data_IF_128286029327
#
_entry.id   IF_128286029327
#
_cell.length_a   1.000
_cell.length_b   1.000
_cell.length_c   1.000
_cell.angle_alpha   90.00
_cell.angle_beta   90.00
_cell.angle_gamma   90.00
#
_symmetry.space_group_name_H-M   'P 1'
#
loop_
_entity.id
_entity.type
_entity.pdbx_description
1 polymer ?
#
# COMPACT_ATOMS: atom_id res chain seq x y z
N UNK A 1 35.88 -35.03 62.23
CA UNK A 1 36.57 -33.59 62.81
C UNK A 1 35.86 -32.48 61.78
N UNK A 2 34.65 -32.09 61.99
CA UNK A 2 33.38 -31.18 61.26
C UNK A 2 34.04 -29.91 60.93
N UNK A 3 34.12 -29.69 60.10
CA UNK A 3 34.03 -27.90 59.90
C UNK A 3 32.62 -28.02 58.64
N UNK A 4 32.12 -26.95 59.41
CA UNK A 4 30.73 -26.54 58.66
C UNK A 4 31.23 -25.08 57.56
N UNK A 5 30.76 -25.11 56.28
CA UNK A 5 30.92 -23.47 55.96
C UNK A 5 29.60 -23.75 55.47
N UNK A 6 28.64 -22.85 55.89
CA UNK A 6 27.16 -22.63 54.94
C UNK A 6 27.87 -21.31 54.26
N UNK A 7 27.31 -21.18 52.96
CA UNK A 7 27.19 -19.94 52.79
C UNK A 7 25.66 -19.94 51.76
N UNK A 8 25.39 -18.68 51.72
CA UNK A 8 23.90 -17.88 52.60
C UNK A 8 23.65 -17.67 51.03
N UNK A 9 22.43 -18.32 50.30
CA UNK A 9 21.69 -17.74 48.33
C UNK A 9 21.59 -16.68 48.86
N UNK A 10 21.65 -15.52 48.44
CA UNK A 10 20.81 -14.04 48.11
C UNK A 10 20.01 -13.91 46.74
N UNK A 11 19.09 -14.47 47.33
CA UNK A 11 17.37 -14.37 46.23
C UNK A 11 16.81 -12.77 46.07
N UNK A 12 17.44 -12.03 45.12
CA UNK A 12 17.00 -10.99 44.71
C UNK A 12 15.57 -11.72 44.36
N UNK A 13 14.71 -10.63 44.98
CA UNK A 13 13.43 -10.36 45.09
C UNK A 13 13.01 -9.11 43.82
N UNK A 14 12.99 -9.92 42.77
CA UNK A 14 12.42 -8.93 41.37
C UNK A 14 10.85 -8.45 41.92
N UNK A 15 10.41 -7.37 42.40
CA UNK A 15 9.20 -6.74 42.52
C UNK A 15 8.45 -6.69 40.71
N UNK A 16 7.65 -8.13 40.15
CA UNK A 16 6.90 -7.89 39.19
C UNK A 16 6.04 -6.34 39.72
N UNK A 17 6.13 -5.15 39.28
CA UNK A 17 5.69 -4.06 38.66
C UNK A 17 4.55 -4.59 37.88
N UNK A 18 3.35 -5.08 38.03
CA UNK A 18 2.03 -5.16 37.60
C UNK A 18 1.61 -3.71 37.19
N UNK A 19 1.90 -3.43 36.18
CA UNK A 19 0.96 -2.37 35.42
C UNK A 19 -0.41 -2.58 35.00
N UNK A 20 -0.98 -1.97 35.45
CA UNK A 20 -2.34 -2.59 35.39
C UNK A 20 -2.72 -2.24 33.49
N UNK A 21 -3.45 -2.97 32.92
CA UNK A 21 -3.55 -2.48 31.56
C UNK A 21 -4.19 -1.69 31.54
N UNK A 22 -3.51 -0.81 30.63
CA UNK A 22 -3.98 0.62 29.80
C UNK A 22 -5.66 0.41 29.57
N UNK A 23 -6.52 0.58 30.32
CA UNK A 23 -8.06 0.62 29.73
C UNK A 23 -8.12 1.37 28.54
N UNK A 24 -8.25 0.69 27.39
CA UNK A 24 -8.34 1.37 25.98
C UNK A 24 -10.16 2.07 26.03
N UNK A 25 -9.95 3.20 25.91
CA UNK A 25 -11.54 4.15 25.92
C UNK A 25 -11.80 2.92 25.78
N UNK A 26 -13.32 2.54 26.01
CA UNK A 26 -14.68 2.43 25.25
C UNK A 26 -15.62 3.37 24.78
N UNK A 27 -15.01 2.84 23.35
CA UNK A 27 -15.68 3.62 22.39
C UNK A 27 -16.94 3.46 22.33
N UNK A 28 -18.30 3.99 22.71
CA UNK A 28 -19.40 3.94 22.86
C UNK A 28 -19.82 3.63 21.48
N UNK A 29 -20.56 2.45 21.03
CA UNK A 29 -20.90 2.20 19.79
C UNK A 29 -22.16 3.26 19.12
N UNK A 30 -21.50 3.99 19.13
CA UNK A 30 -22.31 5.10 18.31
C UNK A 30 -22.13 4.86 16.85
N UNK A 31 -23.10 4.48 15.54
CA UNK A 31 -22.86 4.38 14.22
C UNK A 31 -22.83 5.78 13.51
N UNK A 32 -22.88 6.32 14.30
CA UNK A 32 -22.49 8.28 14.14
C UNK A 32 -21.00 8.70 14.14
N UNK A 33 -20.52 8.06 15.30
CA UNK A 33 -19.08 8.41 15.48
C UNK A 33 -18.14 8.59 14.24
N UNK A 34 -17.60 9.64 14.08
CA UNK A 34 -16.76 9.81 13.13
C UNK A 34 -15.18 8.88 13.46
N UNK A 35 -14.79 8.66 12.15
CA UNK A 35 -13.34 7.66 12.19
C UNK A 35 -12.65 8.29 11.09
N UNK A 36 -11.23 8.28 11.04
CA UNK A 36 -10.15 8.46 10.41
C UNK A 36 -10.14 6.98 8.92
N UNK A 37 -10.38 6.91 8.25
CA UNK A 37 -10.61 5.93 7.15
C UNK A 37 -9.11 5.95 6.87
N UNK A 38 -8.78 5.36 6.12
CA UNK A 38 -7.08 5.17 5.61
C UNK A 38 -7.32 4.01 4.67
N UNK A 39 -7.35 3.93 3.55
CA UNK A 39 -6.71 3.26 2.50
C UNK A 39 -5.33 3.11 2.33
N UNK A 40 -5.02 1.94 2.58
CA UNK A 40 -3.38 1.80 1.99
C UNK A 40 -2.85 0.62 0.91
N UNK A 41 -2.12 0.70 0.16
CA UNK A 41 -1.62 -0.04 -0.96
C UNK A 41 -0.48 -0.52 -0.42
N UNK A 42 0.05 -1.70 -0.06
CA UNK A 42 1.05 -2.45 0.93
C UNK A 42 1.82 -3.57 -0.36
N UNK A 43 3.51 -2.91 -0.44
CA UNK A 43 4.28 -3.77 -1.15
C UNK A 43 4.34 -5.28 -1.15
N UNK A 44 5.21 -6.07 -1.53
CA UNK A 44 5.02 -7.21 -1.70
C UNK A 44 5.67 -7.38 0.08
N UNK A 45 6.66 -6.77 0.70
CA UNK A 45 7.16 -7.08 2.06
C UNK A 45 6.44 -6.15 2.75
N UNK A 46 4.77 -5.75 2.71
CA UNK A 46 4.30 -5.00 3.78
C UNK A 46 4.60 -3.41 4.36
N UNK A 47 5.71 -2.79 3.09
CA UNK A 47 5.39 -1.40 3.63
C UNK A 47 4.62 -0.72 2.66
N UNK A 48 4.08 0.35 3.21
CA UNK A 48 3.32 1.34 2.63
C UNK A 48 3.98 1.82 1.46
N UNK A 49 3.43 1.29 -0.18
CA UNK A 49 3.71 2.43 -0.87
C UNK A 49 2.93 3.48 -1.18
N UNK A 50 1.91 3.16 -0.98
CA UNK A 50 0.50 4.62 -1.43
C UNK A 50 -0.38 4.92 -0.24
N UNK A 51 -1.01 5.87 0.02
CA UNK A 51 -2.27 5.93 1.07
C UNK A 51 -3.36 7.23 0.89
N UNK A 52 -4.24 6.97 1.22
CA UNK A 52 -4.90 8.23 1.58
C UNK A 52 -6.20 7.77 2.45
N UNK A 53 -6.56 9.32 3.30
CA UNK A 53 -7.15 9.30 4.25
C UNK A 53 -8.47 10.22 4.30
N UNK A 54 -9.04 9.86 4.85
CA UNK A 54 -10.81 10.53 4.87
C UNK A 54 -11.44 10.76 6.29
N UNK A 55 -11.60 11.28 6.61
CA UNK A 55 -12.84 11.09 8.15
C UNK A 55 -14.18 11.55 7.70
N UNK A 56 -14.90 10.18 8.15
CA UNK A 56 -16.18 10.30 7.58
C UNK A 56 -17.03 8.82 8.63
N UNK A 57 -18.41 9.06 8.68
CA UNK A 57 -19.08 7.86 9.68
C UNK A 57 -19.28 6.71 8.92
N UNK A 58 -19.42 6.74 7.56
CA UNK A 58 -19.13 5.11 7.40
C UNK A 58 -18.26 5.09 6.09
N UNK A 59 -17.52 3.91 6.01
CA UNK A 59 -16.48 3.66 5.26
C UNK A 59 -16.81 4.58 3.84
N UNK A 60 -16.07 5.36 3.34
CA UNK A 60 -15.60 6.26 2.24
C UNK A 60 -14.62 5.36 1.41
N UNK A 61 -15.50 5.09 -0.17
CA UNK A 61 -15.44 4.23 -0.63
C UNK A 61 -14.11 5.10 -2.39
N UNK A 62 -12.64 5.89 -1.96
CA UNK A 62 -12.63 6.78 -3.34
C UNK A 62 -12.86 6.12 -4.42
N UNK A 63 -12.98 7.23 -5.41
CA UNK A 63 -12.92 6.83 -6.79
C UNK A 63 -12.27 5.93 -7.58
N UNK A 64 -10.99 6.51 -7.03
CA UNK A 64 -9.73 5.72 -7.50
C UNK A 64 -8.33 5.91 -6.40
N UNK A 65 -7.75 4.34 -6.30
CA UNK A 65 -6.08 4.54 -5.51
C UNK A 65 -5.03 4.48 -6.90
N UNK A 66 -3.77 5.61 -6.48
CA UNK A 66 -3.12 5.88 -7.54
C UNK A 66 -1.35 5.79 -7.11
N UNK A 67 -1.23 4.54 -6.64
CA UNK A 67 -0.28 3.81 -6.12
C UNK A 67 0.84 3.87 -7.50
N UNK A 68 2.14 4.34 -7.53
CA UNK A 68 3.24 4.17 -8.75
C UNK A 68 3.15 2.40 -9.16
N UNK A 69 3.84 1.55 -9.91
CA UNK A 69 3.85 0.48 -10.21
C UNK A 69 5.52 0.31 -9.36
N UNK A 70 5.88 1.18 -9.50
CA UNK A 70 7.56 1.43 -9.11
C UNK A 70 7.77 1.13 -7.50
N UNK A 71 7.00 2.15 -6.82
CA UNK A 71 6.63 2.30 -5.64
C UNK A 71 6.51 0.40 -4.84
N UNK A 72 5.24 0.59 -5.83
CA UNK A 72 4.89 -1.62 -5.37
C UNK A 72 5.97 -2.46 -5.46
N UNK A 73 6.86 -2.09 -6.44
CA UNK A 73 8.42 -2.37 -6.46
C UNK A 73 9.21 -2.99 -5.53
N UNK A 74 9.24 -1.92 -4.84
CA UNK A 74 10.23 -1.95 -3.85
C UNK A 74 10.29 -2.87 -2.71
N UNK A 75 11.68 -3.77 -2.62
CA UNK A 75 11.51 -4.44 -2.21
C UNK A 75 10.92 -6.00 -2.62
N UNK A 76 10.44 -5.71 -4.03
CA UNK A 76 9.72 -7.05 -4.84
C UNK A 76 11.20 -7.92 -5.01
N UNK A 77 10.39 -9.02 -5.37
CA UNK A 77 11.63 -10.44 -5.97
C UNK A 77 11.99 -9.38 -7.01
N UNK A 78 13.09 -10.06 -7.12
CA UNK A 78 14.13 -9.78 -8.63
C UNK A 78 13.15 -9.97 -9.91
N UNK A 79 13.30 -9.42 -11.32
CA UNK A 79 13.93 -8.56 -11.31
C UNK A 79 13.46 -7.07 -11.72
N UNK A 80 13.20 -6.35 -10.74
CA UNK A 80 12.60 -5.18 -11.08
C UNK A 80 13.80 -4.01 -10.81
N UNK A 81 14.52 -4.65 -10.33
CA UNK A 81 15.95 -3.61 -9.98
C UNK A 81 15.35 -2.83 -8.38
N UNK A 82 14.82 -2.93 -7.60
CA UNK A 82 14.47 -2.56 -6.64
C UNK A 82 14.74 -3.41 -5.25
N UNK A 83 15.64 -4.66 -5.44
CA UNK A 83 15.02 -5.70 -4.30
C UNK A 83 15.76 -5.29 -3.27
N UNK A 84 16.17 -4.51 -3.45
CA UNK A 84 17.08 -3.93 -1.48
C UNK A 84 16.65 -2.46 -1.71
N UNK A 85 15.64 -2.08 -1.71
CA UNK A 85 15.31 -0.53 -1.59
C UNK A 85 13.97 -0.54 -0.90
N UNK A 86 13.62 -0.18 0.28
CA UNK A 86 12.47 -0.18 1.09
C UNK A 86 11.47 0.72 1.05
N UNK A 87 12.50 2.13 0.98
CA UNK A 87 12.03 3.49 0.91
C UNK A 87 12.69 4.35 0.02
N UNK A 88 12.44 4.83 -1.36
CA UNK A 88 12.54 5.76 -1.62
C UNK A 88 11.49 7.27 -2.11
N UNK A 89 12.06 8.48 -1.80
CA UNK A 89 11.68 9.58 -2.02
C UNK A 89 11.65 9.74 -3.27
N UNK A 90 12.60 9.85 -3.77
CA UNK A 90 13.00 9.87 -5.63
C UNK A 90 13.67 8.32 -6.17
N UNK A 91 13.17 8.56 -7.52
CA UNK A 91 13.03 7.47 -8.38
C UNK A 91 15.11 7.11 -8.45
N UNK A 92 15.54 6.56 -8.63
CA UNK A 92 16.69 5.75 -8.79
C UNK A 92 16.50 6.48 -10.75
N UNK A 93 18.00 7.16 -10.65
CA UNK A 93 18.68 7.10 -11.59
C UNK A 93 20.09 6.84 -11.71
N UNK A 94 20.26 6.20 -13.51
CA UNK A 94 21.75 5.91 -13.76
C UNK A 94 22.40 7.22 -13.69
N UNK A 95 23.44 7.56 -13.17
CA UNK A 95 24.61 8.45 -13.32
C UNK A 95 24.86 8.62 -14.88
N UNK A 96 23.74 9.33 -15.55
CA UNK A 96 24.30 9.59 -16.82
C UNK A 96 24.73 11.10 -16.61
N UNK A 97 25.96 11.55 -16.67
CA UNK A 97 26.09 12.92 -17.46
C UNK A 97 25.16 13.97 -18.28
N UNK A 98 24.63 14.68 -17.81
CA UNK A 98 23.89 15.58 -18.84
C UNK A 98 24.41 16.07 -20.00
N UNK A 99 25.25 16.12 -20.05
CA UNK A 99 26.42 16.66 -21.20
C UNK A 99 26.83 15.56 -22.43
N UNK A 100 26.61 14.31 -22.14
CA UNK A 100 26.88 13.22 -23.55
C UNK A 100 25.49 12.85 -23.75
N UNK A 101 24.73 13.88 -24.10
CA UNK A 101 23.08 12.91 -24.99
C UNK A 101 23.37 13.31 -26.56
N UNK A 102 24.85 13.26 -26.93
CA UNK A 102 24.43 12.77 -28.28
C UNK A 102 25.81 11.75 -28.78
N UNK A 103 26.95 11.44 -27.96
CA UNK A 103 27.71 10.32 -28.20
C UNK A 103 27.58 9.00 -27.34
N UNK A 104 26.08 8.74 -26.80
CA UNK A 104 25.39 8.13 -26.28
C UNK A 104 24.07 7.33 -27.17
N UNK A 105 24.11 7.49 -28.21
CA UNK A 105 23.49 8.10 -29.33
C UNK A 105 23.36 6.32 -29.78
N UNK A 106 24.17 5.54 -29.81
CA UNK A 106 24.41 4.65 -30.41
C UNK A 106 24.19 3.47 -29.43
N UNK A 107 24.90 3.70 -27.99
CA UNK A 107 25.06 2.96 -26.96
C UNK A 107 23.36 2.83 -26.40
N UNK A 108 22.73 3.66 -26.58
CA UNK A 108 21.36 4.03 -26.04
C UNK A 108 20.55 3.10 -26.82
N UNK A 109 20.56 3.09 -27.69
CA UNK A 109 19.98 2.15 -29.41
C UNK A 109 20.30 0.81 -29.14
N UNK A 110 21.52 0.32 -28.85
CA UNK A 110 22.28 -1.11 -28.78
C UNK A 110 21.76 -1.48 -27.51
N UNK A 111 21.63 -0.92 -26.65
CA UNK A 111 21.41 -1.39 -25.37
C UNK A 111 19.81 -1.99 -25.06
N UNK A 112 19.04 -0.80 -25.32
CA UNK A 112 17.58 -0.80 -25.56
C UNK A 112 16.79 -2.08 -26.11
N UNK A 113 17.46 -2.68 -27.08
CA UNK A 113 17.02 -3.57 -27.69
C UNK A 113 16.83 -5.05 -26.49
N UNK A 114 17.80 -4.84 -25.56
CA UNK A 114 18.00 -6.00 -24.54
C UNK A 114 17.64 -5.34 -23.54
N UNK A 115 17.21 -4.20 -23.16
CA UNK A 115 16.53 -3.70 -21.64
C UNK A 115 15.47 -4.12 -21.49
N UNK A 116 15.34 -4.90 -20.64
CA UNK A 116 14.27 -5.67 -19.48
C UNK A 116 13.34 -4.55 -19.20
N UNK A 117 12.23 -4.52 -19.17
CA UNK A 117 11.18 -3.56 -18.31
C UNK A 117 11.94 -3.71 -16.97
N UNK A 118 12.12 -2.42 -15.92
CA UNK A 118 12.10 -2.30 -14.52
C UNK A 118 12.41 -0.72 -14.21
N UNK A 119 12.59 -0.91 -13.03
CA UNK A 119 12.12 0.10 -11.98
C UNK A 119 13.85 1.01 -11.72
N UNK A 120 14.89 0.78 -11.82
CA UNK A 120 16.11 0.83 -11.11
C UNK A 120 16.44 2.09 -12.21
N UNK A 121 16.35 2.48 -13.43
CA UNK A 121 16.73 3.69 -14.20
C UNK A 121 15.57 4.10 -14.99
N UNK A 122 15.54 5.26 -15.26
CA UNK A 122 15.12 6.46 -15.97
C UNK A 122 13.94 5.45 -17.38
N UNK A 123 15.05 4.46 -18.24
CA UNK A 123 14.83 4.29 -19.04
C UNK A 123 14.43 2.84 -19.30
N UNK A 124 14.75 1.92 -18.47
CA UNK A 124 13.76 1.42 -17.89
C UNK A 124 12.38 1.31 -17.37
N UNK A 125 12.46 2.13 -16.69
CA UNK A 125 10.88 2.96 -16.27
C UNK A 125 10.01 3.00 -17.74
N UNK A 126 11.07 3.92 -18.82
CA UNK A 126 10.19 4.49 -19.65
C UNK A 126 9.53 3.43 -20.65
N UNK A 127 10.52 2.35 -20.88
CA UNK A 127 9.87 0.80 -21.38
C UNK A 127 8.92 0.22 -20.66
N UNK A 128 8.64 0.33 -19.15
CA UNK A 128 7.67 -0.07 -18.57
C UNK A 128 5.93 0.58 -18.98
N UNK A 129 6.11 2.17 -19.60
CA UNK A 129 5.26 2.58 -20.03
C UNK A 129 4.31 2.29 -21.11
N UNK A 130 5.55 1.09 -21.74
CA UNK A 130 4.97 0.01 -23.22
C UNK A 130 4.68 -0.96 -22.82
N UNK A 131 4.73 -1.43 -21.35
CA UNK A 131 4.60 -2.65 -20.77
C UNK A 131 3.31 -3.09 -21.07
N UNK A 132 2.22 -3.36 -21.23
CA UNK A 132 1.07 -4.14 -20.65
C UNK A 132 1.43 -5.08 -19.44
N UNK A 133 0.33 -5.40 -18.61
CA UNK A 133 0.03 -6.01 -17.72
C UNK A 133 -1.41 -6.74 -17.45
N UNK A 134 -1.21 -7.46 -16.95
CA UNK A 134 -2.13 -8.89 -16.25
C UNK A 134 -2.47 -9.22 -14.45
N UNK A 135 -3.23 -8.89 -13.94
CA UNK A 135 -3.46 -8.89 -12.61
C UNK A 135 -4.22 -9.93 -12.18
N UNK A 136 -3.80 -10.89 -10.63
CA UNK A 136 -4.48 -11.97 -10.30
C UNK A 136 -4.69 -11.67 -9.33
N UNK A 137 -6.11 -11.95 -8.76
CA UNK A 137 -6.33 -11.96 -7.29
C UNK A 137 -5.84 -13.38 -6.21
N UNK A 138 -5.21 -13.05 -5.57
CA UNK A 138 -4.63 -13.88 -4.05
C UNK A 138 -6.06 -14.87 -3.42
N UNK A 139 -5.59 -14.80 -2.28
CA UNK A 139 -6.56 -16.39 -1.97
C UNK A 139 -8.24 -15.66 -1.45
N UNK A 140 -8.31 -14.58 -1.38
CA UNK A 140 -9.85 -14.09 -1.97
C UNK A 140 -10.58 -14.36 -3.17
N UNK A 141 -10.19 -14.85 -4.11
CA UNK A 141 -10.79 -15.92 -5.39
C UNK A 141 -11.35 -17.67 -4.31
N UNK A 142 -12.54 -17.87 -5.64
CA UNK A 142 -12.71 -18.54 -5.63
C UNK A 142 -11.80 -20.23 -5.26
N UNK A 143 -12.36 -21.19 -4.39
CA UNK A 143 -11.27 -22.12 -4.21
C UNK A 143 -10.89 -22.62 -5.81
N UNK A 144 -12.05 -23.20 -6.00
CA UNK A 144 -11.45 -24.00 -7.40
C UNK A 144 -10.30 -23.40 -8.37
N UNK A 145 -10.17 -22.11 -7.58
CA UNK A 145 -8.66 -21.33 -9.12
C UNK A 145 -7.28 -21.76 -7.56
N UNK A 146 -7.75 -22.38 -6.55
CA UNK A 146 -6.51 -22.37 -5.94
C UNK A 146 -5.33 -22.82 -6.31
N UNK A 147 -5.55 -24.07 -6.15
CA UNK A 147 -4.81 -25.11 -7.35
C UNK A 147 -4.30 -24.66 -8.56
N UNK A 148 -5.34 -24.25 -9.40
CA UNK A 148 -4.64 -23.92 -10.90
C UNK A 148 -3.66 -22.49 -10.59
N UNK A 149 -4.02 -21.36 -9.74
CA UNK A 149 -3.75 -20.10 -9.98
C UNK A 149 -2.07 -20.19 -9.25
N UNK A 150 -1.65 -20.64 -8.58
CA UNK A 150 -0.46 -21.00 -7.83
C UNK A 150 -0.62 -19.93 -5.99
N UNK A 151 0.28 -20.01 -5.83
CA UNK A 151 0.76 -18.33 -4.80
C UNK A 151 1.09 -17.45 -4.55
N UNK A 152 2.04 -16.99 -4.26
CA UNK A 152 2.19 -15.39 -3.52
C UNK A 152 3.73 -16.03 -4.54
N UNK A 153 4.61 -16.95 -4.80
CA UNK A 153 5.38 -17.35 -5.34
C UNK A 153 5.58 -16.92 -7.33
N UNK A 154 4.27 -17.35 -7.84
CA UNK A 154 3.14 -17.47 -8.88
C UNK A 154 2.66 -15.99 -9.04
N UNK A 155 2.96 -14.74 -8.06
CA UNK A 155 2.26 -13.62 -8.15
C UNK A 155 0.57 -14.13 -8.52
N UNK A 156 -0.26 -15.39 -7.97
CA UNK A 156 -1.49 -15.76 -8.49
C UNK A 156 -1.59 -15.91 -9.46
N UNK A 157 -0.99 -15.93 -10.69
CA UNK A 157 -1.26 -16.15 -12.00
C UNK A 157 -0.33 -16.92 -12.52
N UNK A 158 -0.13 -18.19 -12.14
CA UNK A 158 0.25 -19.57 -12.73
C UNK A 158 0.18 -20.03 -13.92
N UNK A 159 -1.32 -19.52 -14.35
CA UNK A 159 -1.62 -20.05 -15.52
C UNK A 159 -2.69 -19.12 -16.29
N UNK A 160 -2.89 -19.01 -17.13
CA UNK A 160 -4.27 -18.61 -18.10
C UNK A 160 -5.34 -18.68 -17.50
N UNK A 161 -6.20 -17.71 -18.03
CA UNK A 161 -7.55 -17.15 -16.97
C UNK A 161 -7.04 -17.63 -15.19
N UNK A 162 -6.13 -16.97 -15.19
CA UNK A 162 -6.37 -16.26 -13.40
C UNK A 162 -6.52 -15.17 -13.29
N UNK A 163 -6.12 -14.04 -14.19
CA UNK A 163 -6.33 -12.75 -14.35
C UNK A 163 -7.88 -12.21 -14.53
N UNK A 164 -8.07 -11.52 -13.71
CA UNK A 164 -9.42 -10.68 -13.43
C UNK A 164 -8.97 -9.17 -13.76
N UNK A 165 -8.51 -8.39 -13.91
CA UNK A 165 -7.81 -6.90 -14.92
C UNK A 165 -6.82 -7.01 -15.22
N UNK A 166 -6.46 -5.90 -16.17
CA UNK A 166 -5.42 -5.19 -16.31
C UNK A 166 -5.28 -4.54 -17.79
N UNK A 167 -4.60 -4.29 -18.19
CA UNK A 167 -4.19 -3.60 -19.77
C UNK A 167 -3.92 -4.00 -21.05
N UNK A 168 -3.64 -5.45 -20.95
CA UNK A 168 -3.30 -6.27 -22.16
C UNK A 168 -4.35 -6.42 -23.10
N UNK A 169 -4.10 -6.89 -24.54
CA UNK A 169 -4.71 -6.65 -25.92
C UNK A 169 -6.29 -7.77 -25.33
N UNK A 170 -6.45 -8.74 -24.84
CA UNK A 170 -7.24 -9.27 -24.61
C UNK A 170 -8.39 -8.98 -23.19
N UNK A 171 -8.07 -7.98 -22.88
CA UNK A 171 -9.26 -6.79 -21.85
C UNK A 171 -9.47 -8.20 -20.52
N UNK A 172 -8.74 -8.87 -19.65
CA UNK A 172 -9.76 -9.65 -18.92
C UNK A 172 -9.90 -8.48 -17.53
N UNK A 173 -11.18 -9.49 -17.87
CA UNK A 173 -12.60 -9.07 -16.81
C UNK A 173 -12.97 -10.11 -15.73
N UNK A 174 -13.32 -9.65 -14.57
CA UNK A 174 -14.22 -10.77 -13.76
C UNK A 174 -15.37 -9.57 -13.32
N UNK A 175 -16.08 -11.04 -12.77
CA UNK A 175 -17.49 -10.02 -12.09
C UNK A 175 -17.72 -11.01 -10.84
N UNK A 176 -16.65 -10.66 -10.21
CA UNK A 176 -16.80 -11.09 -8.52
C UNK A 176 -15.49 -10.73 -7.71
N UNK A 177 -14.03 -10.16 -8.38
CA UNK A 177 -13.07 -9.65 -8.18
C UNK A 177 -13.64 -8.27 -7.43
N UNK A 178 -13.17 -7.96 -6.24
CA UNK A 178 -12.79 -6.60 -5.78
C UNK A 178 -12.36 -5.54 -6.60
N UNK A 179 -11.34 -5.52 -7.30
CA UNK A 179 -10.96 -4.17 -7.94
C UNK A 179 -10.37 -4.22 -9.87
N UNK A 180 -10.41 -3.28 -10.22
CA UNK A 180 -9.91 -2.95 -11.83
C UNK A 180 -8.36 -2.50 -11.31
N UNK A 181 -7.98 -2.61 -11.99
CA UNK A 181 -6.61 -2.24 -12.40
C UNK A 181 -5.61 -1.48 -14.03
N UNK A 182 -5.67 -0.42 -13.98
CA UNK A 182 -5.08 0.02 -15.06
C UNK A 182 -4.30 1.23 -15.34
N UNK A 183 -4.05 1.71 -16.62
CA UNK A 183 -3.25 3.04 -16.02
C UNK A 183 -3.95 4.17 -15.73
N UNK A 184 -2.98 4.80 -15.36
CA UNK A 184 -3.64 6.04 -14.77
C UNK A 184 -2.82 7.29 -15.69
N UNK A 185 -2.23 6.83 -16.86
CA UNK A 185 -1.40 7.41 -18.14
C UNK A 185 -1.81 6.50 -19.00
N UNK A 186 -1.29 7.61 -20.25
CA UNK A 186 -1.08 7.72 -21.78
C UNK A 186 -0.26 6.82 -22.05
N UNK A 187 0.28 5.53 -22.62
CA UNK A 187 1.47 4.98 -23.05
C UNK A 187 1.81 6.16 -24.24
N UNK A 188 2.99 6.63 -24.56
CA UNK A 188 3.68 6.91 -25.66
C UNK A 188 3.69 6.03 -26.48
N UNK A 189 3.14 7.03 -28.12
CA UNK A 189 3.05 6.74 -28.86
C UNK A 189 4.28 5.98 -29.97
N UNK A 190 5.73 6.42 -29.30
CA UNK A 190 7.13 5.85 -29.71
C UNK A 190 7.64 5.81 -28.24
N UNK A 191 8.28 4.67 -27.69
CA UNK A 191 8.53 4.38 -26.56
C UNK A 191 9.95 4.66 -27.07
N UNK A 192 10.80 4.78 -28.40
CA UNK A 192 11.87 4.78 -28.59
C UNK A 192 12.40 6.17 -28.79
N UNK A 193 11.63 7.05 -28.04
CA UNK A 193 12.15 8.26 -28.28
C UNK A 193 13.35 8.78 -27.00
N UNK A 194 14.29 9.25 -28.21
CA UNK A 194 15.27 10.28 -27.24
C UNK A 194 15.34 10.45 -26.10
N UNK A 195 14.38 10.84 -25.31
CA UNK A 195 14.37 11.26 -24.00
C UNK A 195 13.84 10.68 -23.40
N UNK A 196 14.49 9.62 -22.05
CA UNK A 196 13.68 9.06 -20.82
C UNK A 196 12.47 10.13 -20.80
N UNK A 197 11.19 9.44 -20.36
CA UNK A 197 10.13 10.38 -20.14
C UNK A 197 10.11 10.89 -18.09
N UNK A 198 10.76 9.05 -17.87
CA UNK A 198 10.92 8.91 -16.51
C UNK A 198 12.11 9.37 -15.41
N UNK A 199 12.24 10.66 -15.83
CA UNK A 199 13.51 11.21 -14.88
C UNK A 199 13.19 11.51 -13.74
N UNK A 200 14.15 11.29 -12.69
CA UNK A 200 13.83 11.63 -11.14
C UNK A 200 13.78 13.95 -10.91
N UNK A 201 14.64 14.26 -12.45
CA UNK A 201 14.62 15.56 -12.55
C UNK A 201 13.12 16.29 -12.53
N UNK A 202 11.81 15.39 -12.84
CA UNK A 202 10.97 15.81 -13.04
C UNK A 202 9.60 16.46 -11.65
N UNK A 203 9.97 17.78 -11.67
CA UNK A 203 9.29 18.03 -10.09
C UNK A 203 8.25 17.25 -9.70
N UNK A 204 6.84 17.09 -10.63
CA UNK A 204 5.82 16.52 -10.03
C UNK A 204 6.30 14.96 -9.84
N UNK A 205 6.79 14.14 -10.20
CA UNK A 205 7.02 12.81 -10.11
C UNK A 205 8.16 12.18 -9.42
N UNK A 206 9.14 12.94 -9.68
CA UNK A 206 10.76 12.79 -9.42
C UNK A 206 10.99 11.02 -9.65
N UNK A 207 10.52 11.30 -10.92
CA UNK A 207 10.67 10.13 -11.42
C UNK A 207 9.94 8.93 -11.33
N UNK A 208 8.89 8.95 -10.56
CA UNK A 208 7.59 7.79 -10.41
C UNK A 208 6.45 7.87 -11.73
N UNK A 209 6.59 7.85 -12.52
CA UNK A 209 5.69 8.07 -14.09
C UNK A 209 4.95 6.76 -14.18
N UNK A 210 4.61 6.13 -13.24
CA UNK A 210 3.91 4.36 -13.52
C UNK A 210 2.22 4.59 -12.68
N UNK A 211 2.16 5.54 -12.83
CA UNK A 211 0.55 5.94 -11.90
C UNK A 211 -0.03 4.39 -12.19
N UNK A 212 -0.61 3.80 -11.05
CA UNK A 212 -1.45 2.93 -11.62
C UNK A 212 -3.13 4.03 -11.64
N UNK A 213 -4.26 3.10 -12.03
CA UNK A 213 -5.44 3.07 -11.72
C UNK A 213 -6.17 2.40 -10.63
N UNK A 214 -6.43 2.22 -9.44
CA UNK A 214 -7.40 0.75 -9.24
C UNK A 214 -8.33 1.39 -8.47
N UNK A 215 -9.34 0.62 -9.12
CA UNK A 215 -10.91 1.47 -8.62
C UNK A 215 -11.68 0.13 -7.80
N UNK A 216 -12.03 -0.07 -6.86
CA UNK A 216 -13.43 -0.60 -6.58
C UNK A 216 -14.41 -1.08 -6.89
N UNK A 217 -14.22 -2.41 -7.50
CA UNK A 217 -15.62 -2.92 -7.76
C UNK A 217 -17.17 -2.84 -6.82
N UNK A 218 -17.74 -3.27 -7.40
CA UNK A 218 -19.51 -4.02 -6.39
C UNK A 218 -19.22 -4.46 -5.43
N UNK A 219 -18.45 -5.47 -5.62
CA UNK A 219 -18.02 -7.09 -5.24
C UNK A 219 -17.06 -6.51 -3.97
N UNK A 220 -16.33 -5.45 -3.79
CA UNK A 220 -15.86 -4.73 -2.71
C UNK A 220 -15.94 -4.50 -1.67
N UNK A 221 -17.52 -4.04 -1.60
CA UNK A 221 -18.35 -3.10 -0.52
C UNK A 221 -18.88 -4.42 -0.11
N UNK A 222 -18.83 -4.16 1.87
CA UNK A 222 -19.23 -5.15 2.57
C UNK A 222 -18.58 -6.31 2.77
N UNK A 223 -17.02 -6.36 2.15
CA UNK A 223 -15.74 -7.16 2.90
C UNK A 223 -15.37 -7.14 4.19
N UNK A 224 -14.73 -7.50 4.83
CA UNK A 224 -13.95 -6.86 5.76
C UNK A 224 -12.55 -6.35 5.38
N UNK A 225 -12.30 -5.31 5.27
CA UNK A 225 -10.94 -4.94 4.31
C UNK A 225 -9.61 -4.75 5.54
N UNK A 226 -10.08 -5.21 6.86
CA UNK A 226 -9.08 -4.98 7.84
C UNK A 226 -7.98 -5.95 8.25
N UNK A 227 -7.98 -7.13 7.43
CA UNK A 227 -6.70 -7.47 6.85
C UNK A 227 -6.27 -7.20 5.84
N UNK A 228 -6.91 -6.85 5.23
CA UNK A 228 -6.61 -6.59 3.44
C UNK A 228 -6.84 -7.90 2.72
N UNK A 229 -6.63 -7.39 1.45
CA UNK A 229 -6.67 -7.87 0.33
C UNK A 229 -5.69 -8.25 -0.93
N UNK A 230 -5.12 -9.65 -1.24
CA UNK A 230 -3.68 -9.28 -2.21
C UNK A 230 -4.31 -9.69 -3.29
N UNK A 231 -2.68 -9.20 -4.55
CA UNK A 231 -2.88 -9.46 -5.37
C UNK A 231 -1.51 -9.73 -6.59
N UNK A 232 -1.54 -10.45 -7.42
CA UNK A 232 -0.10 -10.33 -7.83
C UNK A 232 -0.19 -9.62 -9.28
N UNK A 233 0.41 -8.65 -9.76
CA UNK A 233 0.63 -8.18 -11.02
C UNK A 233 1.96 -8.82 -11.76
N UNK A 234 1.82 -8.93 -13.12
CA UNK A 234 2.99 -9.33 -13.76
C UNK A 234 2.81 -8.88 -15.28
N UNK A 235 3.82 -8.46 -15.61
CA UNK A 235 4.03 -7.94 -16.90
C UNK A 235 4.19 -8.85 -18.19
N UNK A 236 3.28 -8.22 -19.35
CA UNK A 236 2.92 -9.36 -20.30
C UNK A 236 4.28 -9.43 -21.30
N UNK A 237 5.12 -9.90 -21.00
CA UNK A 237 6.98 -9.23 -21.48
C UNK A 237 6.80 -10.80 -22.74
N UNK A 238 8.19 -10.85 -23.61
CA UNK A 238 8.63 -11.95 -23.94
C UNK A 238 9.97 -12.58 -22.67
N UNK A 239 9.67 -13.96 -22.93
CA UNK A 239 10.42 -14.48 -22.13
C UNK A 239 9.77 -14.91 -20.85
N UNK A 240 10.03 -14.77 -19.74
CA UNK A 240 9.03 -14.82 -17.94
C UNK A 240 8.55 -13.63 -17.80
N UNK A 241 7.60 -13.85 -17.50
CA UNK A 241 6.62 -12.18 -17.22
C UNK A 241 6.89 -12.38 -15.63
N UNK A 242 7.80 -10.98 -15.79
CA UNK A 242 8.67 -10.14 -14.09
C UNK A 242 6.88 -9.53 -13.30
N UNK A 243 6.89 -9.96 -12.25
CA UNK A 243 5.79 -10.04 -11.50
C UNK A 243 6.07 -9.10 -10.28
N UNK A 244 4.81 -8.91 -8.89
CA UNK A 244 4.88 -8.59 -7.64
C UNK A 244 3.89 -8.95 -7.28
N UNK A 245 3.59 -9.08 -5.66
CA UNK A 245 2.06 -8.72 -4.98
C UNK A 245 2.48 -7.65 -4.33
N UNK A 246 0.87 -6.73 -4.20
CA UNK A 246 0.67 -5.74 -3.30
C UNK A 246 -0.74 -6.23 -2.79
N UNK A 247 -0.90 -5.14 -1.45
CA UNK A 247 -2.06 -5.24 -0.89
C UNK A 247 -2.60 -4.52 -0.39
N UNK A 248 -3.87 -4.48 -0.38
CA UNK A 248 -4.84 -3.74 -0.45
C UNK A 248 -5.77 -3.38 1.20
N UNK A 249 -5.70 -2.28 2.17
CA UNK A 249 -6.23 -2.69 3.56
C UNK A 249 -6.65 -1.05 3.64
N UNK A 250 -8.02 -1.67 4.90
CA UNK A 250 -8.24 -0.08 5.20
C UNK A 250 -8.15 -0.13 6.49
N UNK A 251 -7.82 0.82 7.05
CA UNK A 251 -7.59 1.19 8.72
C UNK A 251 -8.41 1.94 9.07
N UNK A 252 -8.93 1.85 10.33
CA UNK A 252 -9.67 2.28 10.59
C UNK A 252 -9.58 3.17 12.16
N UNK A 253 -9.19 4.27 12.35
CA UNK A 253 -8.72 4.59 13.96
C UNK A 253 -9.61 5.97 13.91
N UNK A 254 -9.55 6.21 15.63
CA UNK A 254 -10.91 7.28 16.03
C UNK A 254 -9.92 8.33 16.07
N UNK A 255 -10.78 9.89 15.65
CA UNK A 255 -10.42 10.39 15.26
C UNK A 255 -9.52 11.74 15.74
N UNK A 256 -9.64 11.12 17.39
CA UNK A 256 -8.91 11.54 18.32
C UNK A 256 -7.83 10.54 19.12
N UNK A 257 -7.25 9.72 18.50
CA UNK A 257 -6.47 8.91 18.96
C UNK A 257 -5.17 10.20 19.13
N UNK A 258 -4.71 11.00 18.69
CA UNK A 258 -3.95 11.98 18.62
C UNK A 258 -4.03 13.09 19.74
N UNK A 259 -5.41 13.32 20.29
CA UNK A 259 -5.41 14.03 21.27
C UNK A 259 -7.04 14.52 21.76
N UNK A 260 -7.06 13.75 23.22
CA UNK A 260 -8.64 13.94 23.30
C UNK A 260 -8.86 15.69 23.63
N UNK A 261 -9.58 16.52 23.12
CA UNK A 261 -10.29 17.48 23.72
C UNK A 261 -11.01 17.26 24.62
N UNK A 262 -11.15 17.57 25.19
CA UNK A 262 -12.39 17.32 26.54
C UNK A 262 -13.40 18.94 26.21
N UNK A 263 -14.54 18.23 25.85
CA UNK A 263 -15.75 19.07 25.25
C UNK A 263 -16.66 18.82 27.02
N UNK A 264 -16.16 19.73 27.88
CA UNK A 264 -16.53 20.12 29.20
C UNK A 264 -17.82 20.22 29.16
N UNK A 265 -19.13 19.95 29.98
CA UNK A 265 -20.50 20.59 29.79
C UNK A 265 -21.10 21.55 29.35
N UNK A 266 -21.97 22.05 28.12
CA UNK A 266 -22.19 23.69 28.28
C UNK A 266 -22.88 23.96 29.02
N UNK A 267 -22.49 25.03 29.92
CA UNK A 267 -22.68 25.53 30.91
C UNK A 267 -24.10 26.65 30.77
N UNK A 268 -24.88 26.33 29.49
CA UNK A 268 -25.90 27.26 29.68
C UNK A 268 -27.40 26.34 30.31
N UNK A 269 -26.91 25.69 31.41
CA UNK A 269 -28.42 25.26 31.49
C UNK A 269 -28.55 25.11 33.03
N UNK A 270 -27.92 25.71 34.05
CA UNK A 270 -28.61 25.58 35.51
C UNK A 270 -29.55 26.84 35.56
N UNK A 271 -30.96 26.49 35.56
CA UNK A 271 -31.99 27.15 36.25
C UNK A 271 -31.71 27.99 37.43
N UNK A 272 -31.98 29.17 37.80
CA UNK A 272 -32.01 29.76 39.14
C UNK A 272 -32.83 28.53 40.23
N UNK A 273 -32.21 27.90 40.45
CA UNK A 273 -32.85 27.18 42.36
C UNK A 273 -33.49 28.42 42.98
N UNK A 274 -34.42 28.99 42.68
CA UNK A 274 -35.21 30.10 44.13
C UNK A 274 -34.91 29.03 45.61
N UNK A 275 -33.84 29.95 46.15
CA UNK A 275 -33.86 29.78 47.55
C UNK A 275 -35.34 29.43 48.27
N UNK A 276 -35.52 28.20 49.21
CA UNK A 276 -36.53 28.48 50.13
C UNK A 276 -36.89 29.42 50.78
N UNK A 277 -38.52 29.79 50.72
CA UNK A 277 -38.48 30.57 51.87
C UNK A 277 -39.04 30.56 53.26
N UNK A 278 -37.75 31.19 54.34
CA UNK A 278 -37.80 31.13 55.62
C UNK A 278 -39.24 31.27 55.77
N UNK A 279 -40.07 30.08 57.06
CA UNK A 279 -41.12 30.47 57.42
C UNK A 279 -40.78 31.57 58.34
N UNK A 280 -42.11 32.96 58.41
CA UNK A 280 -41.74 33.40 59.98
C UNK A 280 -42.94 32.66 60.96
N UNK A 281 -42.44 32.26 62.23
CA UNK A 281 -43.19 32.35 63.66
C UNK A 281 -42.07 32.63 64.35
#
# INVERSE_FOLDING_TARGET
MLLRTKILLILLLTEVISIPPRQQPKYSNNRHMPWNYTWIVLTERQDVAWSISQISTAIWWPTSLHPDLCKLALGARAPWGLEHQLELQVAPEDNMPHTQSQQTHNLFISTHRSAQPGCDNAIRRTLLQATDFYVCPGYHRGRTFHNKCGGESDHYCASWGCETTGTTYWKPTSSWDYITVSRNFSPPSNYLHRNPLCKSSEPSTRGWCLPLDIKFTNHAKGKDWAHGFSWGLRLYQVGSDTGLTFTIKLLKEPVHASKPIPIGPNPILVPPLQSPSEPQS
#
